data_IF_721733016166
#
_entry.id   IF_721733016166
#
_cell.length_a   1.000
_cell.length_b   1.000
_cell.length_c   1.000
_cell.angle_alpha   90.00
_cell.angle_beta   90.00
_cell.angle_gamma   90.00
#
_symmetry.space_group_name_H-M   'P 1'
#
loop_
_entity.id
_entity.type
_entity.pdbx_description
1 polymer ?
#
# COMPACT_ATOMS: atom_id res chain seq x y z
N UNK A 1 28.67 44.90 -39.35
CA UNK A 1 28.50 43.66 -39.10
C UNK A 1 27.43 43.33 -37.91
N UNK A 2 26.38 42.75 -37.76
CA UNK A 2 24.99 43.19 -36.57
C UNK A 2 24.66 41.48 -36.14
N UNK A 3 25.08 41.32 -34.90
CA UNK A 3 25.04 39.93 -34.29
C UNK A 3 23.79 39.50 -34.74
N UNK A 4 23.47 38.23 -35.07
CA UNK A 4 22.24 37.44 -35.32
C UNK A 4 21.91 36.41 -34.11
N UNK A 5 21.07 37.39 -33.11
CA UNK A 5 20.69 36.25 -32.48
C UNK A 5 19.16 35.81 -32.36
N UNK A 6 19.60 34.49 -32.41
CA UNK A 6 18.31 33.00 -32.88
C UNK A 6 17.52 33.24 -31.53
N UNK A 7 16.44 33.28 -31.28
CA UNK A 7 15.61 32.86 -30.13
C UNK A 7 15.26 31.55 -29.61
N UNK A 8 16.06 31.39 -28.08
CA UNK A 8 15.86 29.92 -27.40
C UNK A 8 14.17 29.69 -27.91
N UNK A 9 13.84 28.29 -28.48
CA UNK A 9 12.31 27.69 -28.19
C UNK A 9 12.30 27.42 -26.60
N UNK A 10 10.73 27.64 -26.79
CA UNK A 10 10.07 28.40 -25.10
C UNK A 10 10.01 27.09 -24.28
N UNK A 11 10.27 27.02 -23.17
CA UNK A 11 9.59 25.59 -21.80
C UNK A 11 8.04 25.46 -21.94
N UNK A 12 7.58 25.95 -23.39
CA UNK A 12 6.10 25.43 -23.82
C UNK A 12 5.71 24.02 -23.78
N UNK A 13 6.42 22.77 -24.43
CA UNK A 13 6.36 21.41 -24.02
C UNK A 13 6.45 20.77 -22.27
N UNK A 14 7.01 21.04 -21.98
CA UNK A 14 7.26 20.61 -20.10
C UNK A 14 5.77 20.88 -19.34
N UNK A 15 5.24 21.88 -19.31
CA UNK A 15 3.86 22.27 -19.27
C UNK A 15 2.85 21.75 -19.82
N UNK A 16 2.52 21.83 -20.73
CA UNK A 16 1.22 21.07 -21.36
C UNK A 16 1.56 19.08 -21.01
N UNK A 17 3.09 18.76 -20.62
CA UNK A 17 2.87 17.09 -20.11
C UNK A 17 2.39 17.24 -19.17
N UNK A 18 3.08 17.89 -18.18
CA UNK A 18 2.52 18.24 -16.55
C UNK A 18 1.46 17.76 -16.53
N UNK A 19 0.03 19.26 -16.93
CA UNK A 19 -1.14 19.32 -17.02
C UNK A 19 -2.03 18.26 -17.88
N UNK A 20 -1.32 17.24 -18.57
CA UNK A 20 -2.20 16.33 -18.88
C UNK A 20 -2.33 14.68 -17.91
N UNK A 21 -0.75 15.03 -17.14
CA UNK A 21 -0.55 14.02 -16.52
C UNK A 21 -1.53 14.51 -15.13
N UNK A 22 -1.62 15.68 -14.42
CA UNK A 22 -2.27 15.90 -13.43
C UNK A 22 -4.26 15.61 -13.14
N UNK A 23 -4.45 15.66 -14.75
CA UNK A 23 -5.51 15.35 -15.30
C UNK A 23 -6.05 14.09 -15.32
N UNK A 24 -4.90 12.62 -15.88
CA UNK A 24 -5.24 11.68 -16.06
C UNK A 24 -5.15 11.00 -14.68
N UNK A 25 -4.44 11.51 -13.70
CA UNK A 25 -4.24 11.06 -12.50
C UNK A 25 -5.40 11.33 -11.37
N UNK A 26 -6.14 12.73 -11.52
CA UNK A 26 -7.11 13.19 -10.33
C UNK A 26 -8.63 12.39 -11.33
N UNK A 27 -8.47 12.31 -12.51
CA UNK A 27 -9.48 11.34 -13.21
C UNK A 27 -9.34 9.35 -12.78
N UNK A 28 -7.63 8.85 -12.98
CA UNK A 28 -7.90 7.89 -12.52
C UNK A 28 -8.00 7.37 -11.13
N UNK A 29 -8.11 8.25 -10.49
CA UNK A 29 -8.11 7.85 -8.48
C UNK A 29 -9.72 8.24 -8.42
N UNK A 30 -10.59 9.25 -8.49
CA UNK A 30 -12.17 9.28 -8.22
C UNK A 30 -12.72 8.31 -9.12
N UNK A 31 -12.65 7.81 -10.62
CA UNK A 31 -13.22 7.00 -11.38
C UNK A 31 -13.37 5.67 -10.65
N UNK A 32 -12.56 4.92 -9.79
CA UNK A 32 -12.96 3.76 -9.31
C UNK A 32 -13.61 3.90 -7.97
N UNK A 33 -13.26 4.99 -7.10
CA UNK A 33 -13.62 5.50 -6.19
C UNK A 33 -15.39 5.70 -6.17
N UNK A 34 -15.57 6.61 -7.40
CA UNK A 34 -17.19 6.65 -7.77
C UNK A 34 -17.96 5.57 -7.94
N UNK A 35 -16.81 4.96 -9.09
CA UNK A 35 -17.51 3.40 -9.47
C UNK A 35 -18.04 2.49 -8.24
N UNK A 36 -17.15 2.30 -7.44
CA UNK A 36 -17.60 1.34 -6.22
C UNK A 36 -18.64 2.15 -5.59
N UNK A 37 -18.87 3.54 -5.09
CA UNK A 37 -19.91 3.72 -4.55
C UNK A 37 -21.15 3.81 -5.36
N UNK A 38 -20.98 4.14 -6.36
CA UNK A 38 -22.34 4.23 -7.09
C UNK A 38 -22.90 2.19 -7.61
N UNK A 39 -21.91 1.25 -7.69
CA UNK A 39 -22.42 -0.11 -8.01
C UNK A 39 -22.98 -0.52 -6.07
N UNK A 40 -22.43 0.30 -5.17
CA UNK A 40 -22.81 -0.44 -3.81
C UNK A 40 -24.47 0.12 -3.77
N UNK A 41 -25.07 1.90 -3.95
CA UNK A 41 -25.62 2.45 -3.97
C UNK A 41 -27.09 1.75 -4.75
N UNK A 42 -26.41 1.58 -5.94
CA UNK A 42 -27.60 0.84 -6.95
C UNK A 42 -27.62 -0.70 -6.86
N UNK A 43 -27.18 -1.37 -6.19
CA UNK A 43 -27.29 -3.04 -5.23
C UNK A 43 -28.49 -2.62 -4.16
N UNK A 44 -28.53 -2.08 -3.92
CA UNK A 44 -29.22 -1.69 -2.42
C UNK A 44 -30.86 -1.09 -2.82
N UNK A 45 -30.43 -0.18 -3.92
CA UNK A 45 -31.87 -0.07 -4.54
C UNK A 45 -32.20 -0.83 -6.07
N UNK A 46 -31.73 -1.90 -6.32
CA UNK A 46 -32.14 -2.86 -7.14
C UNK A 46 -32.82 -3.84 -6.10
N UNK A 47 -33.01 -3.74 -4.99
CA UNK A 47 -33.37 -5.36 -3.71
C UNK A 47 -34.81 -4.38 -3.74
N UNK A 48 -35.27 -3.00 -3.67
CA UNK A 48 -36.66 -2.04 -3.57
C UNK A 48 -37.08 -2.47 -5.20
N UNK A 49 -36.59 -1.95 -6.30
CA UNK A 49 -37.03 -2.30 -7.44
C UNK A 49 -38.43 -3.05 -8.17
N UNK A 50 -38.21 -4.11 -7.17
CA UNK A 50 -38.86 -5.31 -7.55
C UNK A 50 -40.64 -5.00 -7.77
N UNK A 51 -40.91 -3.58 -6.88
CA UNK A 51 -42.63 -3.63 -7.55
C UNK A 51 -42.92 -2.50 -8.08
N UNK A 52 -41.62 -2.04 -8.71
CA UNK A 52 -42.36 -0.74 -9.72
C UNK A 52 -41.42 -0.47 -11.23
N UNK A 53 -41.92 -0.22 -12.08
CA UNK A 53 -41.92 -0.08 -13.55
C UNK A 53 -40.79 1.02 -13.91
N UNK A 54 -40.89 1.96 -12.80
CA UNK A 54 -39.99 3.28 -12.94
C UNK A 54 -38.51 3.13 -12.34
N UNK A 55 -38.46 1.81 -11.57
CA UNK A 55 -37.36 1.67 -10.79
C UNK A 55 -36.60 0.52 -11.69
N UNK A 56 -37.69 -0.31 -12.48
CA UNK A 56 -36.76 -1.50 -13.47
C UNK A 56 -36.10 -0.12 -14.27
N UNK A 57 -36.45 0.58 -14.89
CA UNK A 57 -36.05 1.57 -16.12
C UNK A 57 -34.58 2.58 -15.15
N UNK A 58 -34.28 2.68 -14.01
CA UNK A 58 -33.74 3.09 -13.61
C UNK A 58 -32.17 1.48 -13.30
N UNK A 59 -32.54 0.57 -13.29
CA UNK A 59 -32.00 -0.36 -12.97
C UNK A 59 -30.96 -1.05 -14.51
N UNK A 60 -32.02 -1.36 -15.34
CA UNK A 60 -31.14 -0.60 -16.81
C UNK A 60 -30.47 0.40 -17.18
N UNK A 61 -30.54 1.53 -16.48
CA UNK A 61 -29.61 2.88 -16.80
C UNK A 61 -28.57 2.34 -15.76
N UNK A 62 -28.75 1.70 -14.48
CA UNK A 62 -27.16 1.32 -13.66
C UNK A 62 -26.79 0.48 -14.33
N UNK A 63 -27.49 -0.62 -14.60
CA UNK A 63 -26.71 -1.81 -15.22
C UNK A 63 -25.40 -1.58 -16.53
N UNK A 64 -26.48 -0.28 -17.62
CA UNK A 64 -25.59 0.06 -18.55
C UNK A 64 -24.56 1.32 -18.40
N UNK A 65 -24.52 2.15 -17.12
CA UNK A 65 -23.38 2.54 -16.95
C UNK A 65 -22.44 1.72 -15.48
N UNK A 66 -22.87 0.86 -15.15
CA UNK A 66 -21.96 -0.11 -14.93
C UNK A 66 -20.78 -0.66 -15.86
N UNK A 67 -21.69 -1.08 -16.78
CA UNK A 67 -20.74 -1.90 -17.78
C UNK A 67 -19.92 -0.56 -18.79
N UNK A 68 -20.35 0.21 -18.88
CA UNK A 68 -19.52 1.67 -19.52
C UNK A 68 -18.35 1.69 -18.85
N UNK A 69 -18.54 1.67 -17.55
CA UNK A 69 -17.21 1.85 -16.59
C UNK A 69 -16.47 0.63 -16.63
N UNK A 70 -17.23 -0.42 -16.35
CA UNK A 70 -15.79 -1.75 -16.81
C UNK A 70 -15.22 -1.52 -18.12
N UNK A 71 -15.86 -1.02 -19.23
CA UNK A 71 -15.18 -1.27 -20.69
C UNK A 71 -14.11 0.06 -20.39
N UNK A 72 -14.33 1.18 -19.93
CA UNK A 72 -13.35 2.30 -19.54
C UNK A 72 -12.10 1.70 -18.77
N UNK A 73 -12.62 0.89 -17.49
CA UNK A 73 -11.37 -0.04 -16.48
C UNK A 73 -10.37 -0.57 -17.95
N UNK A 74 -11.56 -0.92 -18.48
CA UNK A 74 -10.61 -2.18 -19.15
C UNK A 74 -9.55 -1.61 -20.24
N UNK A 75 -10.24 -0.84 -20.85
CA UNK A 75 -9.42 -0.08 -21.83
C UNK A 75 -8.39 0.68 -21.22
N UNK A 76 -8.49 1.41 -19.95
CA UNK A 76 -7.72 2.27 -19.10
C UNK A 76 -6.32 0.92 -18.60
N UNK A 77 -6.87 0.14 -17.93
CA UNK A 77 -6.08 -1.61 -17.72
C UNK A 77 -5.15 -1.94 -19.25
N UNK A 78 -5.52 -1.99 -20.07
CA UNK A 78 -5.41 -2.10 -21.80
C UNK A 78 -4.11 -1.27 -22.22
N UNK A 79 -4.39 0.46 -22.19
CA UNK A 79 -3.82 1.24 -22.82
C UNK A 79 -2.25 1.20 -21.16
N UNK A 80 -2.69 1.23 -19.94
CA UNK A 80 -1.59 0.82 -18.94
C UNK A 80 -0.30 -0.03 -19.67
N UNK A 81 -0.89 -1.30 -20.08
CA UNK A 81 -0.45 -2.86 -20.20
C UNK A 81 0.56 -2.36 -21.59
N UNK A 82 -0.02 -1.74 -22.42
CA UNK A 82 0.79 -1.62 -23.27
C UNK A 82 2.19 -0.59 -23.13
N UNK A 83 1.71 0.68 -22.27
CA UNK A 83 2.61 1.67 -22.04
C UNK A 83 3.57 0.87 -20.96
N UNK A 84 3.17 0.30 -20.06
CA UNK A 84 4.42 -0.46 -19.45
C UNK A 84 5.45 -1.43 -20.39
N UNK A 85 4.65 -2.21 -20.95
CA UNK A 85 5.26 -3.23 -22.44
C UNK A 85 6.87 -2.13 -22.92
N UNK A 86 5.91 -1.02 -23.36
CA UNK A 86 6.93 0.22 -24.12
C UNK A 86 8.59 0.54 -23.40
N UNK A 87 7.97 0.69 -21.72
CA UNK A 87 8.84 0.90 -20.81
C UNK A 87 9.98 -0.07 -20.36
N UNK A 88 9.39 -1.31 -20.06
CA UNK A 88 10.09 -2.37 -19.62
C UNK A 88 11.66 -2.57 -20.04
N UNK A 89 12.61 -2.41 -19.59
CA UNK A 89 13.88 -2.74 -20.09
C UNK A 89 13.34 -4.14 -20.83
N UNK A 90 14.02 -4.75 -22.29
CA UNK A 90 14.13 -5.73 -23.07
C UNK A 90 14.64 -6.60 -22.45
N UNK A 91 15.57 -6.89 -21.33
CA UNK A 91 16.57 -7.40 -20.27
C UNK A 91 15.91 -8.66 -19.98
N UNK A 92 14.52 -8.72 -19.90
CA UNK A 92 13.93 -9.85 -19.00
C UNK A 92 13.79 -10.92 -19.94
N UNK A 93 14.76 -11.89 -20.44
CA UNK A 93 14.46 -13.35 -20.93
C UNK A 93 14.43 -14.10 -20.17
N UNK A 94 13.53 -14.67 -19.63
CA UNK A 94 13.15 -15.79 -18.59
C UNK A 94 11.49 -16.24 -19.15
N UNK A 95 11.56 -18.01 -19.55
CA UNK A 95 10.64 -17.68 -20.44
C UNK A 95 9.03 -17.90 -20.26
N UNK A 96 8.75 -16.72 -20.16
CA UNK A 96 7.60 -16.30 -19.51
C UNK A 96 6.36 -16.89 -20.98
N UNK A 97 6.08 -17.64 -21.73
CA UNK A 97 5.48 -18.06 -22.92
C UNK A 97 4.06 -18.51 -22.42
N UNK A 98 3.90 -18.66 -21.12
CA UNK A 98 2.07 -19.64 -20.43
C UNK A 98 1.82 -18.61 -19.58
N UNK A 99 2.61 -17.37 -19.37
CA UNK A 99 1.60 -16.69 -18.47
C UNK A 99 0.67 -15.43 -19.07
N UNK A 100 -0.69 -14.91 -18.69
CA UNK A 100 -1.19 -14.01 -18.96
C UNK A 100 -0.22 -12.48 -18.87
N UNK A 101 -0.49 -11.97 -19.99
CA UNK A 101 0.02 -10.21 -20.15
C UNK A 101 0.31 -9.66 -18.91
N UNK A 102 -0.66 -9.57 -17.60
CA UNK A 102 -0.61 -9.23 -15.87
C UNK A 102 0.32 -9.41 -15.10
N UNK A 103 0.31 -11.46 -15.62
CA UNK A 103 1.16 -12.25 -14.69
C UNK A 103 2.54 -12.07 -15.18
N UNK A 104 3.20 -11.77 -16.72
CA UNK A 104 4.46 -11.42 -17.04
C UNK A 104 4.42 -9.89 -16.58
N UNK A 105 4.33 -9.31 -16.46
CA UNK A 105 4.14 -7.37 -15.58
C UNK A 105 4.42 -7.66 -14.23
N UNK A 106 3.74 -8.01 -13.25
CA UNK A 106 4.52 -9.03 -12.04
C UNK A 106 5.36 -9.73 -12.31
N UNK A 107 5.90 -10.35 -12.60
CA UNK A 107 7.16 -11.31 -12.50
C UNK A 107 8.13 -10.05 -12.60
N UNK A 108 7.86 -9.31 -14.14
CA UNK A 108 8.90 -8.33 -14.36
C UNK A 108 9.12 -7.02 -13.37
N UNK A 109 8.07 -6.77 -12.61
CA UNK A 109 8.21 -6.13 -11.63
C UNK A 109 8.45 -6.70 -10.20
N UNK A 110 8.51 -7.69 -9.96
CA UNK A 110 9.35 -8.79 -8.90
C UNK A 110 10.58 -8.88 -9.21
N UNK A 111 11.23 -8.95 -10.60
CA UNK A 111 12.23 -9.11 -10.52
C UNK A 111 13.59 -8.40 -9.75
N UNK A 112 14.52 -9.37 -9.64
CA UNK A 112 15.84 -8.25 -8.84
C UNK A 112 16.24 -6.78 -9.72
N UNK A 113 16.65 -6.25 -8.98
CA UNK A 113 17.08 -5.09 -9.72
C UNK A 113 18.07 -4.35 -9.08
N UNK A 114 19.06 -4.27 -9.94
CA UNK A 114 20.46 -3.49 -9.46
C UNK A 114 20.30 -1.82 -9.89
N UNK A 115 20.47 -0.97 -9.22
CA UNK A 115 20.54 0.87 -9.56
C UNK A 115 19.53 1.07 -10.18
N UNK A 116 18.57 1.08 -9.29
CA UNK A 116 17.37 2.10 -9.36
C UNK A 116 17.32 3.12 -8.97
N UNK A 117 16.60 4.44 -9.29
CA UNK A 117 16.05 5.27 -8.45
C UNK A 117 15.08 5.25 -7.20
N UNK A 118 15.04 6.10 -6.04
CA UNK A 118 13.79 5.53 -5.21
C UNK A 118 12.14 5.95 -5.93
N UNK A 119 12.12 7.01 -6.50
CA UNK A 119 10.85 7.09 -7.36
C UNK A 119 10.64 6.12 -7.83
N UNK A 120 11.39 5.35 -9.06
CA UNK A 120 10.95 3.95 -9.69
C UNK A 120 10.82 3.24 -8.67
N UNK A 121 11.11 2.42 -7.79
CA UNK A 121 10.96 1.67 -6.53
C UNK A 121 9.61 1.99 -6.08
N UNK A 122 9.32 3.51 -5.81
CA UNK A 122 7.92 3.64 -5.07
C UNK A 122 6.98 3.42 -5.98
N UNK A 123 6.91 3.58 -7.46
CA UNK A 123 6.48 3.52 -8.66
C UNK A 123 6.14 2.30 -8.71
N UNK A 124 6.67 0.80 -8.57
CA UNK A 124 6.51 -0.47 -8.94
C UNK A 124 5.81 -0.77 -7.55
N UNK A 125 5.96 -0.42 -6.42
CA UNK A 125 5.33 -1.01 -5.28
C UNK A 125 3.75 -0.60 -5.68
N UNK A 126 3.34 0.85 -6.06
CA UNK A 126 2.18 1.19 -6.49
C UNK A 126 1.82 0.63 -7.25
N UNK A 127 2.85 -0.17 -8.95
CA UNK A 127 1.88 -0.86 -9.65
C UNK A 127 1.65 -2.48 -9.43
N UNK A 128 2.47 -2.68 -8.78
CA UNK A 128 2.31 -4.04 -7.66
C UNK A 128 1.06 -3.92 -6.74
N UNK A 129 1.03 -3.13 -6.26
CA UNK A 129 -0.70 -3.08 -5.19
C UNK A 129 -1.58 -2.93 -6.55
N UNK A 130 -1.69 -2.00 -7.36
CA UNK A 130 -2.77 -2.10 -8.74
C UNK A 130 -3.35 -3.35 -9.09
N UNK A 131 -1.84 -4.42 -9.38
CA UNK A 131 -1.82 -5.50 -10.06
C UNK A 131 -2.40 -6.70 -9.64
N UNK A 132 -1.96 -6.72 -8.25
CA UNK A 132 -2.60 -8.20 -7.60
C UNK A 132 -3.47 -7.49 -6.33
N UNK A 133 -4.71 -8.00 -6.74
CA UNK A 133 -5.83 -7.42 -6.26
C UNK A 133 -6.63 -8.39 -5.61
N UNK A 134 -6.48 -9.39 -6.20
CA UNK A 134 -7.50 -11.03 -5.25
C UNK A 134 -6.98 -11.50 -4.57
N UNK A 135 -7.38 -12.13 -3.51
CA UNK A 135 -6.87 -13.54 -2.61
C UNK A 135 -5.85 -13.92 -3.09
N UNK A 136 -6.32 -15.06 -4.17
CA UNK A 136 -5.67 -15.73 -4.83
C UNK A 136 -4.20 -15.67 -5.50
N UNK A 137 -4.23 -14.39 -6.34
CA UNK A 137 -3.31 -13.27 -6.71
C UNK A 137 -2.57 -13.08 -4.65
N UNK A 138 -2.50 -12.60 -4.46
CA UNK A 138 -1.96 -12.40 -2.85
C UNK A 138 -1.58 -13.41 -2.73
N UNK A 139 -1.86 -14.49 -2.21
CA UNK A 139 -1.20 -16.01 -1.96
C UNK A 139 -0.43 -16.08 -3.11
N UNK A 140 -0.68 -16.20 -4.04
CA UNK A 140 0.29 -17.06 -5.19
C UNK A 140 1.68 -15.96 -4.91
N UNK A 141 1.82 -14.74 -5.00
CA UNK A 141 2.99 -13.64 -5.08
C UNK A 141 3.51 -13.29 -3.80
N UNK A 142 2.86 -13.73 -3.06
CA UNK A 142 3.35 -13.57 -1.47
C UNK A 142 4.67 -13.88 -1.43
N UNK A 143 5.27 -14.97 -1.82
CA UNK A 143 6.85 -15.29 -1.48
C UNK A 143 7.70 -14.67 -2.09
N UNK A 144 7.42 -14.05 -3.59
CA UNK A 144 8.35 -13.42 -4.25
C UNK A 144 8.28 -11.89 -3.77
N UNK A 145 7.29 -11.52 -3.15
CA UNK A 145 7.10 -10.07 -2.47
C UNK A 145 7.85 -10.12 -0.80
N UNK A 146 7.93 -11.30 -0.37
CA UNK A 146 9.13 -11.59 0.27
C UNK A 146 10.48 -11.82 0.41
N UNK A 147 10.37 -11.89 -0.71
CA UNK A 147 12.14 -12.09 -1.28
C UNK A 147 12.71 -10.31 -1.10
N UNK A 148 11.84 -9.47 -1.33
CA UNK A 148 12.06 -8.09 -2.36
C UNK A 148 12.57 -7.37 -0.37
N UNK A 149 12.45 -7.91 0.36
CA UNK A 149 12.56 -7.81 1.62
C UNK A 149 14.06 -7.60 1.63
N UNK A 150 14.85 -8.67 1.17
CA UNK A 150 15.68 -8.95 1.72
C UNK A 150 17.03 -8.07 0.51
N UNK A 151 16.83 -8.43 -0.61
CA UNK A 151 17.19 -7.24 -1.69
C UNK A 151 17.23 -6.11 -1.80
N UNK A 152 17.78 -5.17 -0.19
CA UNK A 152 18.32 -3.87 -0.11
C UNK A 152 17.13 -2.27 -0.16
N UNK A 153 15.61 -3.19 -0.34
CA UNK A 153 15.06 -1.66 -0.54
C UNK A 153 14.72 -1.26 0.68
N UNK A 154 15.77 -2.12 1.97
CA UNK A 154 15.41 -1.48 3.00
C UNK A 154 16.28 -0.82 3.80
N UNK A 155 17.58 -0.19 2.97
CA UNK A 155 18.48 0.19 3.41
C UNK A 155 17.78 1.89 3.59
N UNK A 156 17.03 2.62 3.32
CA UNK A 156 16.55 3.81 3.46
C UNK A 156 15.40 3.97 4.16
N UNK A 157 14.97 4.53 5.05
CA UNK A 157 13.71 4.33 5.87
C UNK A 157 12.82 4.66 5.07
N UNK A 158 12.27 5.12 3.57
CA UNK A 158 11.14 5.65 2.78
C UNK A 158 10.91 4.40 1.87
N UNK A 159 11.90 4.36 1.39
CA UNK A 159 11.48 2.90 0.38
C UNK A 159 11.32 1.54 1.23
N UNK A 160 11.00 1.18 2.55
CA UNK A 160 10.74 -0.15 3.28
C UNK A 160 8.76 0.26 3.46
N UNK A 161 8.70 1.82 3.53
CA UNK A 161 7.35 1.76 3.74
C UNK A 161 6.26 1.30 2.56
N UNK A 162 6.55 1.16 1.14
CA UNK A 162 5.55 1.24 0.41
C UNK A 162 5.80 -0.98 0.02
N UNK A 163 6.74 -1.67 0.51
CA UNK A 163 7.20 -2.86 0.83
C UNK A 163 6.19 -3.14 1.79
N UNK A 164 6.03 -2.81 2.75
CA UNK A 164 5.09 -2.81 4.21
C UNK A 164 3.80 -2.63 3.87
N UNK A 165 3.38 -1.67 3.03
CA UNK A 165 1.90 -1.54 2.74
C UNK A 165 1.15 -2.74 2.05
N UNK A 166 2.30 -3.11 0.98
CA UNK A 166 2.29 -4.35 0.04
C UNK A 166 1.86 -5.60 0.73
N UNK A 167 2.68 -5.57 1.70
CA UNK A 167 2.48 -7.18 2.16
C UNK A 167 1.35 -6.78 3.25
N UNK A 168 1.54 -5.52 4.06
CA UNK A 168 0.32 -5.60 4.87
C UNK A 168 -1.09 -5.99 4.57
N UNK A 169 -0.93 -5.21 2.86
CA UNK A 169 -2.77 -5.94 1.83
C UNK A 169 -2.47 -7.55 1.84
N UNK A 170 -1.51 -8.31 1.56
CA UNK A 170 -1.80 -9.77 1.46
C UNK A 170 -2.04 -10.34 2.75
N UNK A 171 -1.87 -9.33 3.91
CA UNK A 171 -2.62 -10.54 5.32
C UNK A 171 -1.85 -11.43 5.31
N UNK A 172 -2.56 -12.53 5.58
CA UNK A 172 -2.17 -14.11 5.88
C UNK A 172 -1.02 -14.53 5.07
N UNK A 173 -1.24 -14.27 3.76
CA UNK A 173 -0.80 -14.62 2.84
C UNK A 173 0.88 -14.55 3.03
N UNK A 174 1.38 -13.57 3.62
CA UNK A 174 2.35 -13.08 3.84
C UNK A 174 3.31 -13.30 5.11
N UNK A 175 2.15 -14.17 5.87
CA UNK A 175 2.92 -14.73 7.46
C UNK A 175 4.27 -15.22 7.00
N UNK A 176 4.48 -15.70 5.73
CA UNK A 176 5.78 -15.82 5.59
C UNK A 176 6.96 -14.81 5.85
N UNK A 177 6.87 -13.54 5.22
CA UNK A 177 7.45 -12.39 5.93
C UNK A 177 7.78 -12.02 7.38
N UNK A 178 6.76 -12.75 8.43
CA UNK A 178 7.17 -12.31 9.73
C UNK A 178 8.42 -12.09 10.33
N UNK A 179 9.24 -12.63 9.84
CA UNK A 179 10.85 -13.12 10.62
C UNK A 179 11.96 -12.32 10.07
N UNK A 180 11.84 -11.98 8.73
CA UNK A 180 12.23 -10.91 7.75
C UNK A 180 11.94 -9.41 8.07
N UNK A 181 10.58 -9.59 8.85
CA UNK A 181 9.88 -7.82 9.34
C UNK A 181 10.21 -7.73 10.39
N UNK A 182 10.40 -9.03 11.78
CA UNK A 182 11.19 -8.45 13.12
C UNK A 182 12.70 -7.90 13.08
N UNK A 183 13.45 -8.82 12.13
CA UNK A 183 14.72 -8.58 12.19
C UNK A 183 14.98 -6.92 11.58
N UNK A 184 13.94 -6.16 10.73
CA UNK A 184 14.08 -4.86 10.50
C UNK A 184 13.28 -3.80 11.14
N UNK A 185 13.16 -4.45 12.14
CA UNK A 185 12.93 -3.76 13.82
C UNK A 185 14.10 -2.81 14.16
N UNK A 186 14.18 -1.71 14.17
CA UNK A 186 15.10 -0.66 14.70
C UNK A 186 14.78 -0.07 15.46
N UNK A 187 15.33 -0.35 16.66
CA UNK A 187 15.03 0.19 17.98
C UNK A 187 15.39 1.84 18.27
N UNK A 188 16.56 2.23 17.47
CA UNK A 188 17.04 3.79 17.09
C UNK A 188 16.05 4.59 16.62
N UNK A 189 14.96 3.75 16.10
CA UNK A 189 14.42 4.48 15.09
C UNK A 189 12.57 4.34 15.24
N UNK A 190 12.11 4.99 16.20
CA UNK A 190 10.42 4.26 16.61
C UNK A 190 9.74 4.29 15.71
N UNK A 191 9.63 5.41 14.41
CA UNK A 191 8.85 5.12 13.71
C UNK A 191 8.91 3.70 13.26
N UNK A 192 10.33 3.15 12.82
CA UNK A 192 10.56 2.24 11.98
C UNK A 192 9.70 0.92 12.87
N UNK A 193 9.84 0.79 13.92
CA UNK A 193 9.16 0.52 14.67
C UNK A 193 7.27 -0.03 15.02
N UNK A 194 6.82 1.41 14.68
CA UNK A 194 5.85 1.49 14.10
C UNK A 194 5.31 1.01 13.07
N UNK A 195 6.20 1.51 11.27
CA UNK A 195 5.38 0.91 10.91
C UNK A 195 5.54 -0.65 10.51
N UNK A 196 6.86 -1.48 10.76
CA UNK A 196 7.46 -2.78 10.79
C UNK A 196 6.06 -3.09 11.84
N UNK A 197 5.96 -3.07 12.98
CA UNK A 197 4.53 -3.55 13.34
C UNK A 197 3.47 -3.32 13.09
N UNK A 198 2.93 -2.02 12.47
CA UNK A 198 1.54 -2.21 11.99
C UNK A 198 1.68 -3.00 10.62
N UNK A 199 2.49 -3.57 9.83
CA UNK A 199 2.55 -4.39 9.04
C UNK A 199 2.14 -5.83 9.32
N UNK A 200 3.37 -6.32 10.93
CA UNK A 200 3.32 -7.25 11.23
C UNK A 200 2.06 -7.67 11.99
N UNK A 201 0.91 -6.95 12.34
CA UNK A 201 -0.38 -6.75 12.95
C UNK A 201 -1.22 -6.96 11.49
N UNK A 202 -1.25 -6.61 10.71
CA UNK A 202 -2.13 -6.78 9.46
C UNK A 202 -2.09 -8.01 8.93
N UNK A 203 -0.41 -8.53 8.84
CA UNK A 203 -0.48 -9.86 8.40
C UNK A 203 -0.88 -11.20 9.76
N UNK A 204 -0.88 -10.68 10.84
CA UNK A 204 -1.26 -11.52 11.97
C UNK A 204 -1.60 -10.44 12.55
N UNK A 205 -3.03 -10.62 13.20
CA UNK A 205 -3.52 -9.42 14.48
C UNK A 205 -3.29 -10.52 15.66
N UNK A 206 -2.59 -11.18 15.75
CA UNK A 206 -2.37 -12.14 17.16
C UNK A 206 -0.55 -12.07 17.74
N UNK A 207 -0.11 -11.30 16.74
CA UNK A 207 1.51 -10.89 16.80
C UNK A 207 1.59 -10.02 18.06
N UNK A 208 2.44 -10.78 19.14
CA UNK A 208 2.90 -9.85 20.41
C UNK A 208 3.84 -8.84 20.30
N UNK A 209 3.14 -7.49 19.67
CA UNK A 209 4.05 -6.51 19.45
C UNK A 209 4.45 -5.48 20.67
N UNK A 210 4.07 -6.21 21.74
CA UNK A 210 4.32 -5.28 22.67
C UNK A 210 6.10 -5.18 23.33
N UNK A 211 6.70 -6.61 23.22
CA UNK A 211 7.59 -6.47 23.78
C UNK A 211 8.52 -5.36 22.99
N UNK A 212 8.18 -4.99 21.39
CA UNK A 212 8.96 -4.12 20.66
C UNK A 212 8.38 -2.75 21.00
N UNK A 213 7.35 -2.68 21.19
CA UNK A 213 6.80 -0.79 21.54
C UNK A 213 7.58 -0.76 22.75
N UNK A 214 7.78 -1.53 24.10
CA UNK A 214 8.37 -1.44 24.94
C UNK A 214 9.36 -1.27 25.09
N UNK A 215 10.53 -1.72 24.14
CA UNK A 215 12.05 -1.60 24.06
C UNK A 215 11.88 -0.43 23.34
N UNK A 216 11.04 0.10 22.94
CA UNK A 216 10.88 1.41 22.07
C UNK A 216 10.87 2.55 22.79
N UNK A 217 10.01 2.42 23.74
CA UNK A 217 9.98 3.16 25.34
C UNK A 217 11.04 3.77 25.91
N UNK A 218 11.61 2.31 26.35
CA UNK A 218 12.87 2.24 26.47
C UNK A 218 14.06 2.77 26.22
N UNK A 219 14.43 2.99 24.99
CA UNK A 219 15.51 3.23 24.50
C UNK A 219 14.91 5.05 23.98
N UNK A 220 13.94 4.89 23.86
CA UNK A 220 13.36 6.52 23.68
C UNK A 220 12.19 6.77 23.81
N UNK A 221 12.07 7.73 25.49
CA UNK A 221 11.21 7.90 26.47
C UNK A 221 9.99 8.77 25.99
N UNK A 222 10.75 9.68 25.06
CA UNK A 222 9.76 10.94 24.17
C UNK A 222 8.65 10.19 23.25
N UNK A 223 9.15 9.00 22.70
CA UNK A 223 8.34 8.80 21.70
C UNK A 223 6.75 7.73 22.49
N UNK A 224 6.15 7.87 23.83
CA UNK A 224 5.48 7.71 24.35
C UNK A 224 4.05 8.16 23.34
N UNK A 225 3.98 9.24 23.11
CA UNK A 225 2.62 9.71 22.48
C UNK A 225 2.60 9.25 21.29
N UNK A 226 3.62 9.00 20.63
CA UNK A 226 3.56 8.06 18.93
C UNK A 226 2.80 6.91 18.83
N UNK A 227 3.38 5.89 20.20
CA UNK A 227 3.52 4.77 20.61
C UNK A 227 1.60 4.54 20.56
N UNK A 228 1.27 5.85 21.87
CA UNK A 228 0.04 5.73 22.10
C UNK A 228 -0.74 5.65 21.04
N UNK A 229 -0.41 6.82 20.05
CA UNK A 229 -1.32 7.00 18.78
C UNK A 229 -1.34 5.96 17.85
N UNK A 230 -0.74 5.03 17.94
CA UNK A 230 -0.31 3.76 17.15
C UNK A 230 -1.48 2.86 17.84
N UNK A 231 -1.40 2.67 19.07
CA UNK A 231 -2.16 1.58 19.92
C UNK A 231 -3.52 2.29 19.83
N UNK A 232 -4.14 3.33 19.95
CA UNK A 232 -5.32 3.74 19.22
C UNK A 232 -6.04 3.47 18.20
N UNK A 233 -4.91 3.44 17.24
CA UNK A 233 -5.77 3.59 15.84
C UNK A 233 -5.45 2.32 14.88
N UNK A 234 -4.43 0.88 15.63
CA UNK A 234 -4.47 -0.22 14.90
C UNK A 234 -4.83 -0.98 15.69
N UNK A 235 -4.69 -1.23 17.34
CA UNK A 235 -5.20 -1.85 18.03
C UNK A 235 -6.50 -2.08 18.30
N UNK A 236 -7.72 -2.82 18.70
CA UNK A 236 -8.56 -2.71 19.03
C UNK A 236 -8.19 -2.49 21.34
N UNK A 237 -9.31 -1.63 21.31
CA UNK A 237 -8.49 -0.89 22.54
C UNK A 237 -8.51 -1.96 23.85
N UNK A 238 -9.29 -2.99 23.70
CA UNK A 238 -9.40 -3.89 25.09
C UNK A 238 -8.02 -4.74 24.80
N UNK A 239 -7.32 -4.76 23.30
CA UNK A 239 -6.55 -5.74 23.22
C UNK A 239 -5.20 -4.53 23.44
N UNK A 240 -5.23 -3.68 23.34
CA UNK A 240 -3.93 -2.91 23.85
C UNK A 240 -4.11 -2.69 25.11
N UNK A 241 -5.31 -2.49 25.63
CA UNK A 241 -5.25 -2.44 27.44
C UNK A 241 -4.83 -3.58 27.46
N UNK A 242 -5.30 -4.87 27.01
CA UNK A 242 -4.73 -5.81 27.84
C UNK A 242 -3.27 -6.24 28.05
N UNK A 243 -2.55 -5.93 26.86
CA UNK A 243 -0.89 -5.85 26.12
C UNK A 243 -0.22 -5.03 26.76
N UNK A 244 -0.98 -3.54 27.16
CA UNK A 244 0.01 -2.60 28.18
C UNK A 244 -0.20 -2.94 29.86
N UNK A 245 -1.10 -3.79 30.22
CA UNK A 245 -1.39 -4.19 31.52
C UNK A 245 0.07 -5.60 31.52
N UNK A 246 -0.20 -6.41 30.89
CA UNK A 246 1.01 -7.42 30.82
C UNK A 246 2.60 -7.14 30.83
N UNK A 247 2.48 -5.64 29.69
CA UNK A 247 4.05 -5.17 29.83
C UNK A 247 3.96 -4.01 31.44
N UNK A 248 3.17 -3.92 31.68
CA UNK A 248 3.30 -2.80 32.90
C UNK A 248 3.70 -4.17 34.15
N UNK A 249 2.85 -5.16 34.23
CA UNK A 249 3.38 -5.99 35.41
C UNK A 249 5.09 -6.64 35.24
N UNK A 250 5.18 -6.45 34.19
CA UNK A 250 7.09 -7.42 33.36
C UNK A 250 8.11 -6.58 33.45
N UNK A 251 7.47 -4.69 33.88
CA UNK A 251 8.58 -3.84 33.93
C UNK A 251 8.93 -3.86 34.88
N UNK A 252 10.72 -4.09 35.30
CA UNK A 252 11.38 -4.29 36.26
C UNK A 252 11.52 -2.32 36.98
N UNK A 253 12.05 -1.62 35.78
CA UNK A 253 12.43 -0.35 35.87
C UNK A 253 11.02 0.37 36.34
N UNK A 254 10.88 1.49 37.63
CA UNK A 254 9.87 2.14 37.76
C UNK A 254 9.49 3.49 36.92
N UNK A 255 10.56 3.43 35.95
CA UNK A 255 10.67 4.85 35.32
C UNK A 255 9.89 4.51 34.57
N UNK A 256 10.10 3.31 33.57
CA UNK A 256 9.21 2.60 32.36
C UNK A 256 7.81 2.01 32.89
N UNK A 257 7.75 2.33 33.51
CA UNK A 257 6.44 1.71 34.65
C UNK A 257 5.63 2.29 34.65
N UNK A 258 6.00 3.55 35.05
CA UNK A 258 5.32 5.39 34.96
C UNK A 258 4.71 5.47 33.79
N UNK A 259 5.85 5.21 32.41
CA UNK A 259 5.74 5.85 31.18
C UNK A 259 4.69 4.53 30.65
N UNK A 260 4.86 3.61 30.77
CA UNK A 260 3.65 2.47 30.56
C UNK A 260 2.01 2.85 31.02
N UNK A 261 2.11 3.06 32.39
CA UNK A 261 1.07 3.59 32.65
C UNK A 261 0.84 4.96 32.35
N UNK A 262 1.30 5.96 31.41
CA UNK A 262 0.79 7.31 31.23
C UNK A 262 0.46 6.90 30.11
N UNK A 263 0.75 5.93 29.16
CA UNK A 263 0.46 5.30 27.56
C UNK A 263 -1.21 4.75 28.47
N UNK A 264 -1.31 3.97 29.15
CA UNK A 264 -2.33 2.86 29.22
C UNK A 264 -3.47 4.17 29.79
N UNK A 265 -3.34 4.63 30.43
CA UNK A 265 -4.49 5.85 30.82
C UNK A 265 -4.95 7.14 29.92
N UNK A 266 -3.78 6.88 28.80
CA UNK A 266 -4.07 7.63 27.89
C UNK A 266 -5.41 7.29 26.92
N UNK A 267 -5.21 5.66 27.28
CA UNK A 267 -6.01 4.73 26.05
C UNK A 267 -7.58 4.71 26.76
N UNK A 268 -7.40 4.54 28.30
CA UNK A 268 -8.69 4.98 28.96
C UNK A 268 -9.72 5.88 28.77
#
# INVERSE_FOLDING_TARGET
>A
MKPNTRPSKSNSGINRSIRIWTWWLVLGLSLPAVYYTARYVYRDLSAIAQENESLRVAQRWSESVIAGHEKVITDYETCLLRRMEDELPLELSCPLERLSTRDRLIEGLLAPVENKSKPWQVKRFENLHTLIQTPEQKIRWAPRVVEMIDDGLVGEPHSCWATFQLLASFGSAAKSAIPKLERKIDYEYPQGVIDVGSTILAIDPNFDMMPHLVKTIETHPDNGPKITMFLKRVIPREHAIRMLRQAIDKATDPAQRNQLNDVLLSIL
#
